data_IF_565308432506
#
_entry.id   IF_565308432506
#
_cell.length_a   1.000
_cell.length_b   1.000
_cell.length_c   1.000
_cell.angle_alpha   90.00
_cell.angle_beta   90.00
_cell.angle_gamma   90.00
#
_symmetry.space_group_name_H-M   'P 1'
#
loop_
_entity.id
_entity.type
_entity.pdbx_description
1 polymer ?
#
# COMPACT_ATOMS: atom_id res chain seq x y z
N UNK A 1 14.42 -34.76 66.51
CA UNK A 1 14.22 -33.59 66.33
C UNK A 1 14.18 -33.64 64.82
N UNK A 2 13.05 -33.55 64.24
CA UNK A 2 12.93 -33.82 62.72
C UNK A 2 13.42 -32.83 61.88
N UNK A 3 13.31 -33.78 60.79
CA UNK A 3 13.19 -32.81 59.37
C UNK A 3 12.26 -33.84 58.10
N UNK A 4 11.08 -33.35 57.67
CA UNK A 4 10.29 -34.04 56.41
C UNK A 4 11.45 -33.54 55.41
N UNK A 5 11.23 -34.71 54.84
CA UNK A 5 11.18 -34.90 53.13
C UNK A 5 10.58 -34.65 52.53
N UNK A 6 11.21 -33.32 51.54
CA UNK A 6 10.54 -32.39 50.60
C UNK A 6 9.92 -32.75 49.60
N UNK A 7 8.68 -33.35 49.52
CA UNK A 7 8.56 -34.06 48.23
C UNK A 7 8.42 -32.81 46.69
N UNK A 8 9.52 -33.34 45.89
CA UNK A 8 9.40 -32.60 44.85
C UNK A 8 8.31 -32.70 43.66
N UNK A 9 7.52 -31.41 43.84
CA UNK A 9 6.04 -32.09 42.82
C UNK A 9 6.88 -31.85 41.41
N UNK A 10 7.31 -32.67 40.53
CA UNK A 10 7.37 -32.72 39.32
C UNK A 10 6.08 -31.81 38.55
N UNK A 11 6.11 -30.56 38.62
CA UNK A 11 5.05 -29.89 37.35
C UNK A 11 5.20 -30.43 36.26
N UNK A 12 4.32 -31.41 35.39
CA UNK A 12 4.46 -31.78 34.07
C UNK A 12 4.14 -30.20 33.19
N UNK A 13 4.68 -30.23 32.83
CA UNK A 13 4.98 -29.05 31.44
C UNK A 13 3.61 -29.77 30.31
N UNK A 14 2.27 -28.96 30.74
CA UNK A 14 0.90 -28.91 29.47
C UNK A 14 1.56 -29.08 28.91
N UNK A 15 1.31 -30.13 27.68
CA UNK A 15 1.67 -29.85 25.95
C UNK A 15 0.59 -28.19 25.64
N UNK A 16 1.39 -27.46 25.08
CA UNK A 16 1.01 -26.34 24.27
C UNK A 16 -0.49 -26.53 23.36
N UNK A 17 -1.38 -25.61 23.68
CA UNK A 17 -2.45 -26.51 22.79
C UNK A 17 -1.82 -26.21 21.25
N UNK A 18 -2.25 -27.03 20.74
CA UNK A 18 -1.83 -26.81 18.71
C UNK A 18 -3.43 -25.82 18.75
N UNK A 19 -2.24 -24.66 17.98
CA UNK A 19 -3.24 -23.30 17.91
C UNK A 19 -3.78 -23.74 16.20
N UNK A 20 -5.07 -24.24 16.34
CA UNK A 20 -5.62 -24.29 14.97
C UNK A 20 -4.97 -23.10 13.82
N UNK A 21 -4.72 -23.48 12.58
CA UNK A 21 -4.14 -22.78 11.71
C UNK A 21 -4.70 -21.06 11.46
N UNK A 22 -5.94 -21.29 11.75
CA UNK A 22 -6.99 -20.24 11.43
C UNK A 22 -7.21 -19.36 12.88
N UNK A 23 -6.79 -19.23 14.15
CA UNK A 23 -7.08 -18.51 14.87
C UNK A 23 -5.78 -17.33 15.45
N UNK A 24 -6.00 -16.22 15.26
CA UNK A 24 -5.03 -15.39 15.69
C UNK A 24 -3.90 -15.54 16.83
N UNK A 25 -2.70 -15.44 16.71
CA UNK A 25 -1.87 -16.16 18.11
C UNK A 25 -1.85 -14.56 18.97
N UNK A 26 -2.21 -13.91 18.67
CA UNK A 26 -2.67 -12.95 19.70
C UNK A 26 -4.29 -12.67 20.58
N UNK A 27 -5.09 -12.95 20.25
CA UNK A 27 -6.62 -12.97 20.94
C UNK A 27 -6.94 -14.14 21.33
N UNK A 28 -5.91 -15.55 20.20
CA UNK A 28 -6.93 -16.43 20.23
C UNK A 28 -8.08 -17.09 19.62
N UNK A 29 -9.10 -15.77 18.98
CA UNK A 29 -10.10 -15.52 18.04
C UNK A 29 -10.18 -16.06 16.79
N UNK A 30 -10.98 -16.37 15.69
CA UNK A 30 -11.08 -16.54 14.42
C UNK A 30 -10.89 -14.89 14.20
N UNK A 31 -12.31 -13.72 15.19
CA UNK A 31 -12.58 -12.58 15.13
C UNK A 31 -11.91 -11.95 15.79
N UNK A 32 -11.39 -10.66 15.64
CA UNK A 32 -10.71 -9.51 16.10
C UNK A 32 -11.87 -9.77 17.25
N UNK A 33 -11.52 -8.95 18.80
CA UNK A 33 -11.77 -8.45 19.51
C UNK A 33 -12.86 -6.88 18.91
N UNK A 34 -13.74 -6.17 18.68
CA UNK A 34 -14.21 -4.63 18.72
C UNK A 34 -13.57 -3.72 19.75
N UNK A 35 -12.55 -4.06 20.88
CA UNK A 35 -12.22 -3.07 21.53
C UNK A 35 -11.07 -3.05 20.68
N UNK A 36 -10.33 -3.63 19.94
CA UNK A 36 -9.29 -3.95 18.94
C UNK A 36 -9.43 -2.69 17.95
N UNK A 37 -10.54 -2.45 17.49
CA UNK A 37 -10.76 -1.75 16.41
C UNK A 37 -10.57 -0.20 17.22
N UNK A 38 -10.05 0.87 16.51
CA UNK A 38 -9.09 2.39 16.31
C UNK A 38 -11.20 3.18 16.60
N UNK A 39 -11.36 3.43 17.62
CA UNK A 39 -12.93 3.97 17.37
C UNK A 39 -13.00 4.99 17.07
N UNK A 40 -12.33 6.13 16.14
CA UNK A 40 -12.39 7.34 15.37
C UNK A 40 -12.34 7.08 14.21
N UNK A 41 -11.59 5.85 14.05
CA UNK A 41 -11.07 5.87 12.32
C UNK A 41 -11.86 5.21 11.87
N UNK A 42 -12.56 3.72 13.08
CA UNK A 42 -13.09 3.08 11.81
C UNK A 42 -12.16 1.85 11.69
N UNK A 43 -12.60 0.34 10.66
CA UNK A 43 -12.04 -0.65 10.58
C UNK A 43 -11.29 -0.62 9.11
N UNK A 44 -10.24 -1.00 8.70
CA UNK A 44 -9.77 -0.82 7.61
C UNK A 44 -9.49 -2.10 7.12
N UNK A 45 -10.44 -3.16 7.28
CA UNK A 45 -9.81 -4.84 6.78
C UNK A 45 -11.14 -5.23 7.66
N UNK A 46 -11.63 -6.79 7.43
CA UNK A 46 -12.88 -7.26 7.90
C UNK A 46 -12.43 -7.96 9.10
N UNK A 47 -12.93 -7.94 10.80
CA UNK A 47 -12.24 -8.48 11.97
C UNK A 47 -12.09 -10.38 11.39
N UNK A 48 -12.39 -10.23 10.50
CA UNK A 48 -11.83 -11.97 10.26
C UNK A 48 -10.45 -12.15 9.77
N UNK A 49 -9.95 -10.94 8.99
CA UNK A 49 -8.77 -10.60 8.46
C UNK A 49 -7.50 -11.00 8.79
N UNK A 50 -6.76 -11.97 8.79
CA UNK A 50 -5.52 -12.25 9.19
C UNK A 50 -3.99 -12.04 8.07
N UNK A 51 -3.29 -11.66 9.17
CA UNK A 51 -2.15 -12.16 8.13
C UNK A 51 -0.41 -12.94 8.47
N UNK A 52 0.11 -13.36 7.84
CA UNK A 52 0.39 -14.05 8.30
C UNK A 52 1.81 -14.35 8.57
N UNK A 53 2.70 -14.24 9.66
CA UNK A 53 4.13 -14.23 9.75
C UNK A 53 4.81 -15.36 8.40
N UNK A 54 5.56 -15.01 7.45
CA UNK A 54 6.33 -15.76 6.94
C UNK A 54 7.78 -16.55 7.58
N UNK A 55 8.20 -16.21 8.61
CA UNK A 55 8.99 -17.28 9.27
C UNK A 55 8.05 -17.87 10.54
N UNK A 56 7.20 -17.36 11.02
CA UNK A 56 7.04 -18.45 12.44
C UNK A 56 5.74 -19.30 12.02
N UNK A 57 5.28 -18.61 10.80
CA UNK A 57 3.43 -18.81 10.30
C UNK A 57 2.57 -18.65 10.97
N UNK A 58 2.45 -18.10 12.46
CA UNK A 58 1.88 -17.55 13.23
C UNK A 58 0.87 -16.25 12.29
N UNK A 59 -0.30 -17.08 12.55
CA UNK A 59 -1.21 -15.46 12.04
C UNK A 59 -1.94 -14.35 13.18
N UNK A 60 -2.30 -13.13 12.78
CA UNK A 60 -2.75 -11.83 13.33
C UNK A 60 -3.74 -11.43 12.45
N UNK A 61 -4.49 -10.90 14.03
CA UNK A 61 -5.44 -9.87 12.97
C UNK A 61 -4.55 -8.40 13.34
N UNK A 62 -4.78 -7.67 11.86
CA UNK A 62 -4.27 -6.28 12.28
C UNK A 62 -4.18 -5.31 13.16
N UNK A 63 -5.74 -5.51 13.50
CA UNK A 63 -5.98 -4.80 14.42
C UNK A 63 -5.80 -5.24 16.06
N UNK A 64 -5.33 -6.68 16.47
CA UNK A 64 -4.43 -7.10 17.56
C UNK A 64 -3.49 -6.29 17.55
N UNK A 65 -2.56 -6.34 16.58
CA UNK A 65 -1.35 -5.90 16.18
C UNK A 65 -1.22 -4.51 16.32
N UNK A 66 -2.37 -3.35 16.50
CA UNK A 66 -2.39 -1.85 16.33
C UNK A 66 -2.02 -1.49 14.79
N UNK A 67 -1.49 -2.92 13.83
CA UNK A 67 -1.55 -1.88 12.45
C UNK A 67 -3.10 -1.82 11.65
N UNK A 68 -3.20 -1.33 11.36
CA UNK A 68 -4.61 -0.42 11.59
C UNK A 68 -5.05 0.47 9.93
N UNK A 69 -4.01 1.04 9.49
CA UNK A 69 -4.17 1.84 8.18
C UNK A 69 -4.20 0.93 7.29
N UNK A 70 -4.95 1.37 6.26
CA UNK A 70 -5.16 1.01 5.06
C UNK A 70 -4.01 0.64 4.43
N UNK A 71 -2.79 1.83 4.64
CA UNK A 71 -1.67 1.97 3.85
C UNK A 71 -0.72 0.20 4.50
N UNK A 72 -0.86 -0.17 5.98
CA UNK A 72 -0.26 -1.15 6.31
C UNK A 72 -0.91 -2.28 6.08
N UNK A 73 -1.89 -2.71 5.83
CA UNK A 73 -2.94 -4.18 5.65
C UNK A 73 -2.27 -4.37 4.17
N UNK A 74 -2.56 -3.37 2.80
CA UNK A 74 -2.03 -3.82 2.07
C UNK A 74 -0.48 -4.01 1.52
N UNK A 75 0.19 -3.56 2.56
CA UNK A 75 1.57 -3.29 2.55
C UNK A 75 2.35 -5.01 2.89
N UNK A 76 0.98 -5.40 4.29
CA UNK A 76 1.68 -6.25 4.63
C UNK A 76 0.87 -7.62 3.55
N UNK A 77 0.25 -7.52 3.06
CA UNK A 77 0.21 -8.66 1.63
C UNK A 77 0.61 -8.95 0.71
N UNK A 78 1.70 -7.61 0.36
CA UNK A 78 2.36 -7.46 -0.43
C UNK A 78 3.94 -8.18 -0.71
N UNK A 79 4.26 -8.55 1.02
CA UNK A 79 6.07 -9.09 1.00
C UNK A 79 5.67 -9.83 1.91
N UNK A 80 7.00 -11.24 1.94
CA UNK A 80 6.81 -11.86 2.95
C UNK A 80 7.09 -11.25 4.75
N UNK A 81 5.76 -10.66 4.95
CA UNK A 81 5.60 -10.06 6.58
C UNK A 81 6.07 -11.11 7.57
N UNK A 82 6.86 -9.86 8.42
CA UNK A 82 7.42 -10.98 9.73
C UNK A 82 6.54 -10.40 11.22
N UNK A 83 6.14 -10.77 12.29
CA UNK A 83 5.55 -10.71 13.31
C UNK A 83 6.30 -10.22 14.19
N UNK A 84 6.46 -9.23 15.19
CA UNK A 84 7.20 -8.81 16.55
C UNK A 84 8.56 -9.51 16.60
N UNK A 85 7.78 -10.32 16.77
CA UNK A 85 8.99 -11.54 17.69
C UNK A 85 9.96 -11.99 16.43
N UNK A 86 9.71 -12.27 15.12
CA UNK A 86 10.48 -12.62 13.89
C UNK A 86 10.79 -11.56 12.69
N UNK A 87 10.96 -10.01 13.69
CA UNK A 87 11.02 -8.45 12.81
C UNK A 87 12.67 -8.56 12.68
N UNK A 88 13.17 -8.64 11.65
CA UNK A 88 14.65 -8.04 11.31
C UNK A 88 14.45 -6.75 10.54
N UNK A 89 16.35 -6.68 10.20
CA UNK A 89 16.43 -5.35 9.59
C UNK A 89 16.48 -6.10 7.88
N UNK A 90 16.08 -5.09 7.10
CA UNK A 90 15.75 -5.76 5.79
C UNK A 90 16.98 -5.40 5.31
N UNK A 91 18.12 -4.66 5.10
CA UNK A 91 19.37 -5.03 4.98
C UNK A 91 20.21 -6.01 5.56
N UNK A 92 20.37 -5.81 6.46
CA UNK A 92 21.47 -6.71 6.66
C UNK A 92 20.96 -8.36 7.65
N UNK A 93 19.44 -8.62 7.65
CA UNK A 93 19.05 -9.30 7.79
C UNK A 93 19.29 -10.04 9.65
N UNK A 94 19.35 -9.10 9.86
CA UNK A 94 19.95 -9.65 11.35
C UNK A 94 19.00 -8.79 12.71
N UNK A 95 18.15 -9.20 13.76
CA UNK A 95 18.05 -9.16 15.10
C UNK A 95 18.76 -8.53 16.26
N UNK A 96 20.15 -8.74 15.89
CA UNK A 96 20.89 -7.57 16.99
C UNK A 96 20.86 -6.41 16.58
N UNK A 97 20.68 -5.50 17.73
CA UNK A 97 20.76 -4.11 18.11
C UNK A 97 19.32 -3.84 18.23
N UNK A 98 18.12 -4.11 18.71
CA UNK A 98 17.09 -3.94 18.76
C UNK A 98 16.95 -2.73 18.83
N UNK A 99 17.48 -2.17 20.06
CA UNK A 99 17.51 -0.70 20.48
C UNK A 99 17.48 0.15 19.23
N UNK A 100 17.95 0.12 17.99
CA UNK A 100 18.27 0.65 16.91
C UNK A 100 17.34 0.50 15.85
N UNK A 101 16.31 -0.51 15.85
CA UNK A 101 15.87 -1.39 14.56
C UNK A 101 14.61 -0.22 15.09
N UNK A 102 14.25 0.44 13.75
CA UNK A 102 12.74 0.98 13.87
C UNK A 102 12.13 0.08 12.54
N UNK A 103 10.54 0.29 13.18
CA UNK A 103 9.88 -0.15 12.58
C UNK A 103 9.21 1.22 11.38
N UNK A 104 8.88 0.55 10.40
CA UNK A 104 7.97 1.62 9.06
C UNK A 104 6.78 1.74 9.36
N UNK A 105 6.00 2.91 10.02
CA UNK A 105 5.03 2.74 10.27
C UNK A 105 3.86 2.53 9.16
N UNK A 106 4.22 2.57 7.66
CA UNK A 106 3.14 2.49 6.26
C UNK A 106 3.48 1.09 5.80
N UNK A 107 4.56 0.29 6.55
CA UNK A 107 4.33 -1.17 5.83
C UNK A 107 5.35 -1.93 6.91
N UNK A 108 5.41 -1.95 8.13
CA UNK A 108 5.83 -2.69 9.19
C UNK A 108 7.12 -3.43 9.08
N UNK A 109 7.90 -2.92 7.91
CA UNK A 109 9.54 -3.73 7.84
C UNK A 109 10.48 -2.82 8.79
N UNK A 110 11.28 -3.60 9.21
CA UNK A 110 12.61 -3.60 10.49
C UNK A 110 13.76 -2.89 9.54
N UNK A 111 14.15 -1.63 10.51
CA UNK A 111 15.50 -1.10 9.68
C UNK A 111 16.43 -0.48 10.82
N UNK A 112 17.67 -0.80 11.07
CA UNK A 112 18.41 -0.03 11.80
C UNK A 112 18.40 1.37 10.77
N UNK A 113 19.09 1.89 12.22
CA UNK A 113 19.22 3.53 12.04
C UNK A 113 20.04 3.76 11.07
N UNK A 114 21.25 2.83 11.08
CA UNK A 114 22.77 2.57 10.05
C UNK A 114 22.43 2.51 9.13
N UNK A 115 21.37 1.46 8.20
CA UNK A 115 21.19 0.75 7.51
C UNK A 115 19.93 1.55 6.58
N UNK A 116 19.90 2.54 6.93
CA UNK A 116 18.61 3.20 6.17
C UNK A 116 19.83 4.40 4.94
N UNK A 117 19.35 4.74 3.88
CA UNK A 117 19.64 5.78 2.88
C UNK A 117 18.62 6.22 2.74
N UNK A 118 18.72 7.95 3.17
CA UNK A 118 19.66 8.54 3.61
C UNK A 118 20.01 7.99 5.22
N UNK A 119 20.35 8.21 6.12
CA UNK A 119 20.93 7.73 7.44
C UNK A 119 19.77 8.11 8.28
N UNK A 120 19.57 7.68 9.25
CA UNK A 120 18.76 8.22 10.46
C UNK A 120 19.89 8.37 11.88
N UNK A 121 19.90 9.50 12.24
CA UNK A 121 20.90 10.08 13.04
C UNK A 121 20.57 9.73 14.59
N UNK A 122 19.41 9.69 14.60
CA UNK A 122 18.26 9.27 16.38
C UNK A 122 17.36 8.23 15.97
N UNK A 123 16.61 7.87 17.19
CA UNK A 123 14.89 7.66 16.64
C UNK A 123 14.13 8.81 16.88
N UNK A 124 13.37 8.25 15.76
CA UNK A 124 12.70 9.47 15.34
C UNK A 124 11.40 9.74 16.41
N UNK A 125 10.82 11.11 17.14
CA UNK A 125 9.70 11.41 17.70
C UNK A 125 8.48 11.33 16.96
N UNK A 126 8.06 10.25 16.51
CA UNK A 126 6.72 10.07 16.35
C UNK A 126 6.52 9.06 15.14
N UNK A 127 5.35 9.27 14.24
CA UNK A 127 5.30 8.56 12.95
C UNK A 127 6.66 8.52 11.86
N UNK A 128 7.22 7.10 11.68
CA UNK A 128 8.33 6.97 11.09
C UNK A 128 8.15 6.19 9.28
N UNK A 129 8.53 7.38 8.75
CA UNK A 129 8.94 6.35 7.32
C UNK A 129 10.21 5.72 6.68
N UNK A 130 10.24 4.68 6.19
CA UNK A 130 11.82 4.16 6.11
C UNK A 130 11.43 4.56 4.53
N UNK A 131 13.04 4.33 4.05
CA UNK A 131 13.16 4.72 2.34
C UNK A 131 12.14 4.79 1.19
N UNK A 132 11.97 3.15 1.70
CA UNK A 132 10.72 3.12 0.43
C UNK A 132 9.47 3.37 0.71
N UNK A 133 9.11 3.98 1.67
CA UNK A 133 7.61 4.66 2.02
C UNK A 133 7.66 6.15 1.87
N UNK A 134 8.60 6.84 2.24
CA UNK A 134 9.13 7.97 2.19
C UNK A 134 9.57 8.43 0.64
N UNK A 135 8.87 8.15 -0.12
CA UNK A 135 8.56 8.68 -1.56
C UNK A 135 7.44 9.22 -2.27
N UNK A 136 7.43 10.29 -2.84
CA UNK A 136 6.01 10.64 -3.72
C UNK A 136 5.97 9.44 -4.89
N UNK A 137 4.74 9.21 -5.10
CA UNK A 137 3.87 8.41 -5.97
C UNK A 137 4.22 9.26 -7.88
N UNK A 138 3.30 10.56 -7.29
CA UNK A 138 3.66 11.51 -7.86
C UNK A 138 4.39 12.03 -8.82
N UNK A 139 5.59 12.81 -8.17
CA UNK A 139 7.12 13.60 -8.33
C UNK A 139 8.06 12.27 -8.80
N UNK A 140 8.16 11.54 -7.30
CA UNK A 140 8.88 10.56 -7.19
C UNK A 140 10.06 11.37 -6.31
N UNK A 141 10.46 12.23 -5.97
CA UNK A 141 10.59 12.62 -4.76
C UNK A 141 10.91 12.19 -3.11
N UNK A 142 12.04 11.47 -3.26
CA UNK A 142 12.13 10.68 -2.22
C UNK A 142 12.84 12.04 -0.95
N UNK A 143 12.35 11.52 0.53
CA UNK A 143 12.91 12.01 1.29
C UNK A 143 14.39 12.66 1.87
N UNK A 144 14.34 13.86 1.88
CA UNK A 144 16.21 14.53 1.87
C UNK A 144 16.64 13.50 3.55
N UNK A 145 15.67 14.03 4.44
CA UNK A 145 15.79 13.52 6.13
C UNK A 145 14.64 11.94 6.08
N UNK A 146 14.71 10.93 6.74
CA UNK A 146 14.03 10.20 7.12
C UNK A 146 13.74 10.41 8.94
N UNK A 147 14.28 11.07 9.61
CA UNK A 147 13.66 11.33 10.81
C UNK A 147 12.44 12.21 11.51
N UNK A 148 12.21 13.13 10.19
CA UNK A 148 10.70 13.96 9.96
C UNK A 148 9.89 13.41 8.68
N UNK A 149 10.50 12.58 8.05
CA UNK A 149 9.79 12.49 6.52
C UNK A 149 8.60 11.88 7.13
N UNK A 150 7.50 11.65 7.67
CA UNK A 150 6.08 11.04 7.96
C UNK A 150 5.31 12.67 7.75
N UNK A 151 6.15 13.83 8.22
CA UNK A 151 4.97 14.99 8.33
C UNK A 151 4.79 16.01 6.67
N UNK A 152 5.86 15.49 5.51
CA UNK A 152 6.06 15.26 4.46
C UNK A 152 5.33 14.69 3.31
N UNK A 153 4.42 13.62 3.73
CA UNK A 153 3.79 12.79 3.43
C UNK A 153 2.26 12.30 3.80
N UNK A 154 1.95 12.30 2.49
CA UNK A 154 0.15 12.12 2.87
C UNK A 154 -0.47 11.05 1.94
N UNK A 155 -1.67 9.70 2.22
CA UNK A 155 -1.72 8.99 1.97
C UNK A 155 -3.55 9.24 1.54
N UNK A 156 -3.48 9.29 0.14
CA UNK A 156 -4.53 9.51 -1.02
C UNK A 156 -5.49 7.98 -0.76
N UNK A 157 -6.55 7.85 -0.06
CA UNK A 157 -7.69 6.67 0.17
C UNK A 157 -9.46 7.05 -0.62
N UNK A 158 -9.72 6.18 -0.60
CA UNK A 158 -11.15 5.86 -1.22
C UNK A 158 -11.90 5.26 0.07
N UNK A 159 -13.36 5.13 -0.47
CA UNK A 159 -13.80 4.37 0.23
C UNK A 159 -14.32 3.23 -1.13
N UNK A 160 -14.20 2.02 -0.31
CA UNK A 160 -14.91 0.67 -0.99
C UNK A 160 -16.52 0.73 -0.98
N UNK A 161 -17.59 0.59 -2.02
CA UNK A 161 -19.05 0.69 -1.67
C UNK A 161 -19.13 -1.13 -1.52
N UNK A 162 -18.16 -1.89 -2.17
CA UNK A 162 -18.30 -3.42 -2.33
C UNK A 162 -17.92 -3.53 -0.85
N UNK A 163 -16.73 -3.43 -0.45
CA UNK A 163 -15.96 -3.86 0.90
C UNK A 163 -16.75 -2.99 2.17
N UNK A 164 -16.78 -1.67 2.12
CA UNK A 164 -17.04 -0.96 2.87
C UNK A 164 -15.93 -0.64 4.02
N UNK A 165 -14.69 -0.73 3.43
CA UNK A 165 -13.41 -0.53 3.65
C UNK A 165 -12.84 0.94 2.89
N UNK A 166 -11.30 1.46 3.83
CA UNK A 166 -10.72 2.02 2.76
C UNK A 166 -10.21 1.81 2.14
N UNK A 167 -9.64 2.40 0.83
CA UNK A 167 -8.83 1.99 -0.18
C UNK A 167 -7.46 2.86 -0.18
N UNK A 168 -6.25 2.39 -0.08
CA UNK A 168 -5.06 2.96 0.05
C UNK A 168 -4.88 3.27 -1.70
N UNK A 169 -4.94 4.29 -1.96
CA UNK A 169 -4.27 4.57 -3.83
C UNK A 169 -2.98 5.09 -3.46
N UNK A 170 -2.38 6.26 -3.05
CA UNK A 170 -1.04 6.53 -3.08
C UNK A 170 -1.01 7.34 -1.73
N UNK A 171 0.85 6.84 -1.57
CA UNK A 171 1.19 8.24 -1.08
C UNK A 171 1.98 9.29 -1.50
N UNK A 172 2.10 10.40 -1.48
CA UNK A 172 1.84 12.27 -2.12
C UNK A 172 2.80 13.22 -1.21
N UNK A 173 3.81 13.66 -1.76
CA UNK A 173 4.15 14.58 -0.47
C UNK A 173 2.84 15.93 -0.43
N UNK A 174 3.03 16.99 0.04
CA UNK A 174 2.64 17.97 1.07
C UNK A 174 1.70 18.89 -0.72
N UNK A 175 3.35 18.76 -1.65
CA UNK A 175 2.58 20.06 -2.23
C UNK A 175 1.64 19.07 -4.06
N UNK A 176 2.02 17.47 -3.69
CA UNK A 176 1.36 16.65 -4.88
C UNK A 176 -0.08 16.45 -4.33
N UNK A 177 -0.13 16.21 -2.87
CA UNK A 177 -1.45 16.57 -1.84
C UNK A 177 -2.62 17.56 -2.53
N UNK A 178 -1.99 18.58 -2.43
CA UNK A 178 -2.90 20.01 -2.88
C UNK A 178 -3.64 19.70 -4.56
N UNK A 179 -2.74 19.55 -5.44
CA UNK A 179 -3.13 19.02 -6.64
C UNK A 179 -3.98 17.57 -6.87
N UNK A 180 -3.72 16.59 -6.21
CA UNK A 180 -4.83 15.64 -6.24
C UNK A 180 -5.68 15.85 -5.32
N UNK A 181 -5.93 16.60 -3.86
CA UNK A 181 -7.31 16.68 -3.78
C UNK A 181 -8.58 18.09 -4.75
N UNK A 182 -7.68 18.90 -5.16
CA UNK A 182 -8.31 19.27 -6.09
C UNK A 182 -8.68 18.57 -7.57
N UNK A 183 -8.37 17.45 -7.62
CA UNK A 183 -8.62 16.46 -8.75
C UNK A 183 -7.86 16.58 -10.10
N UNK A 184 -7.07 17.51 -9.75
CA UNK A 184 -5.89 17.22 -10.57
C UNK A 184 -4.35 16.13 -10.94
N UNK A 185 -5.17 15.29 -11.27
CA UNK A 185 -3.85 14.19 -11.54
C UNK A 185 -4.68 13.02 -12.89
N UNK A 186 -3.70 12.70 -13.33
CA UNK A 186 -4.08 11.16 -14.34
C UNK A 186 -4.40 10.01 -13.57
N UNK A 187 -5.71 9.84 -14.32
CA UNK A 187 -6.67 8.78 -13.45
C UNK A 187 -5.90 6.95 -13.35
N UNK A 188 -4.86 7.02 -14.00
CA UNK A 188 -4.42 5.72 -15.16
C UNK A 188 -3.15 5.72 -13.88
N UNK A 189 -2.46 6.38 -13.68
CA UNK A 189 -1.52 6.32 -12.53
C UNK A 189 -0.59 7.26 -11.12
N UNK A 190 -2.42 8.02 -11.41
CA UNK A 190 -2.42 8.76 -9.83
C UNK A 190 -1.56 9.27 -10.03
N UNK A 191 -0.68 10.47 -11.27
CA UNK A 191 0.44 11.27 -11.20
C UNK A 191 -0.44 12.81 -11.04
N UNK A 192 -0.05 13.73 -10.40
CA UNK A 192 -0.64 14.81 -10.18
C UNK A 192 0.03 16.04 -11.41
N UNK A 193 -0.84 16.70 -11.97
CA UNK A 193 -0.59 18.09 -12.83
C UNK A 193 -0.60 19.35 -12.39
N UNK A 194 0.50 20.35 -12.88
CA UNK A 194 0.33 21.60 -12.40
C UNK A 194 -0.95 22.51 -13.32
N UNK A 195 -1.43 23.26 -12.91
CA UNK A 195 -2.42 23.82 -13.59
C UNK A 195 -1.15 24.90 -14.87
N UNK A 196 -0.25 25.41 -14.32
CA UNK A 196 0.59 25.99 -15.63
C UNK A 196 1.29 25.34 -16.52
N UNK A 197 1.45 24.00 -16.31
CA UNK A 197 2.27 23.25 -16.91
C UNK A 197 3.41 23.08 -16.88
N UNK A 198 4.54 24.00 -16.07
CA UNK A 198 5.76 24.38 -15.89
C UNK A 198 6.24 23.42 -14.94
N UNK A 199 5.74 22.86 -14.23
CA UNK A 199 6.84 21.61 -13.50
C UNK A 199 7.39 20.87 -13.73
N UNK A 200 6.60 20.10 -14.88
CA UNK A 200 6.89 18.79 -15.85
C UNK A 200 6.83 18.76 -17.04
N UNK A 201 7.51 18.01 -18.19
CA UNK A 201 7.72 18.06 -19.33
C UNK A 201 5.97 16.66 -19.33
N UNK A 202 6.17 15.91 -18.87
CA UNK A 202 4.60 15.08 -18.66
C UNK A 202 3.70 16.11 -18.84
N UNK A 203 3.22 17.01 -18.30
CA UNK A 203 1.95 18.13 -17.88
C UNK A 203 1.72 18.49 -19.29
N UNK A 204 2.52 18.36 -20.23
CA UNK A 204 2.36 19.83 -21.50
C UNK A 204 1.73 18.55 -22.54
N UNK A 205 2.24 16.94 -22.15
CA UNK A 205 1.16 16.24 -23.37
C UNK A 205 -0.17 15.17 -22.64
N UNK A 206 -0.95 15.89 -22.69
CA UNK A 206 -2.55 15.34 -22.09
C UNK A 206 -3.29 15.80 -22.78
N UNK A 207 -4.77 14.67 -22.67
CA UNK A 207 -5.41 14.78 -23.43
C UNK A 207 -6.84 14.60 -22.51
N UNK A 208 -8.13 15.15 -22.61
CA UNK A 208 -9.06 15.42 -21.80
C UNK A 208 -10.05 14.02 -22.87
N UNK A 209 -10.72 13.00 -21.94
CA UNK A 209 -11.43 12.09 -22.18
C UNK A 209 -13.00 12.45 -22.15
N UNK A 210 -13.43 12.38 -23.56
CA UNK A 210 -14.86 13.34 -23.61
C UNK A 210 -16.32 12.48 -22.84
N UNK A 211 -15.79 11.46 -21.73
CA UNK A 211 -16.81 10.17 -21.05
C UNK A 211 -16.55 11.06 -19.71
N UNK A 212 -15.30 11.05 -19.64
CA UNK A 212 -15.27 11.75 -17.89
C UNK A 212 -14.73 13.11 -17.58
N UNK A 213 -14.16 13.77 -18.57
CA UNK A 213 -13.85 14.91 -18.44
C UNK A 213 -12.20 15.02 -17.52
N UNK A 214 -11.51 13.83 -17.55
CA UNK A 214 -10.31 13.40 -16.89
C UNK A 214 -9.44 13.73 -18.18
N UNK A 215 -8.71 14.07 -17.29
CA UNK A 215 -6.75 14.52 -18.34
C UNK A 215 -6.37 12.90 -17.79
N UNK A 216 -5.34 12.75 -19.40
CA UNK A 216 -5.25 11.45 -19.64
C UNK A 216 -3.42 11.97 -19.69
N UNK A 217 -1.97 11.51 -19.53
CA UNK A 217 -1.06 11.73 -20.10
C UNK A 217 -0.95 10.87 -21.23
N UNK A 218 -0.84 11.06 -22.63
CA UNK A 218 -0.56 10.71 -23.91
C UNK A 218 0.09 9.19 -23.57
N UNK A 219 1.13 9.14 -23.02
CA UNK A 219 2.12 7.78 -22.67
C UNK A 219 0.84 6.97 -21.13
N UNK A 220 -0.15 7.56 -21.08
CA UNK A 220 -0.61 6.25 -20.53
C UNK A 220 -2.05 5.37 -20.97
N UNK A 221 -1.67 5.80 -22.23
CA UNK A 221 -2.55 5.17 -23.31
C UNK A 221 -1.77 4.99 -24.52
N UNK A 222 -1.37 3.25 -24.56
CA UNK A 222 -0.76 2.92 -25.93
C UNK A 222 -1.01 3.38 -26.79
N UNK A 223 -2.42 3.26 -27.10
CA UNK A 223 -3.11 3.65 -28.80
C UNK A 223 -3.06 5.21 -28.93
N UNK A 224 -2.50 5.84 -28.53
CA UNK A 224 -2.37 7.20 -28.65
C UNK A 224 -0.89 7.55 -29.55
N UNK A 225 -1.02 7.01 -30.49
CA UNK A 225 0.43 7.58 -31.46
C UNK A 225 0.29 9.07 -31.64
N UNK A 226 1.97 9.65 -31.91
CA UNK A 226 1.70 10.90 -32.41
C UNK A 226 0.59 11.46 -33.39
N UNK A 227 0.08 10.66 -34.39
CA UNK A 227 -0.70 10.88 -35.54
C UNK A 227 -1.76 10.70 -34.98
N UNK A 228 -2.57 9.66 -33.91
CA UNK A 228 -3.82 9.71 -33.40
C UNK A 228 -3.74 11.15 -32.72
N UNK A 229 -3.06 11.60 -31.67
CA UNK A 229 -2.96 12.79 -31.14
C UNK A 229 -3.02 14.03 -32.02
N UNK A 230 -2.60 14.02 -32.88
CA UNK A 230 -2.57 15.23 -33.59
C UNK A 230 -3.93 15.45 -34.71
N UNK A 231 -4.74 13.65 -34.99
CA UNK A 231 -5.81 13.74 -35.07
C UNK A 231 -7.16 14.21 -34.21
N UNK A 232 -6.84 13.91 -33.11
CA UNK A 232 -7.49 14.31 -31.71
C UNK A 232 -7.30 16.27 -31.55
N UNK A 233 -6.65 16.52 -31.75
CA UNK A 233 -6.85 17.89 -31.42
C UNK A 233 -6.78 18.91 -32.78
N UNK A 234 -6.78 18.19 -34.10
CA UNK A 234 -6.86 19.04 -35.10
C UNK A 234 -8.25 19.02 -35.50
N UNK A 235 -9.33 17.65 -34.98
CA UNK A 235 -10.68 17.46 -35.34
C UNK A 235 -11.74 16.95 -34.57
N UNK A 236 -12.36 18.31 -34.42
CA UNK A 236 -13.40 18.29 -32.96
C UNK A 236 -14.42 17.48 -33.18
N UNK A 237 -14.18 16.13 -34.29
CA UNK A 237 -15.77 15.38 -34.33
C UNK A 237 -15.01 14.07 -33.92
N UNK A 238 -13.81 13.87 -33.81
CA UNK A 238 -13.08 12.70 -32.97
C UNK A 238 -13.31 12.81 -31.32
N UNK A 239 -13.56 11.11 -30.93
CA UNK A 239 -13.63 11.69 -29.40
C UNK A 239 -12.76 10.55 -29.27
N UNK A 240 -12.14 11.65 -28.09
CA UNK A 240 -11.55 10.08 -27.28
C UNK A 240 -11.70 9.59 -25.97
N UNK A 241 -12.12 8.28 -25.86
CA UNK A 241 -12.27 7.54 -24.57
C UNK A 241 -10.70 7.27 -23.90
N UNK A 242 -11.10 7.38 -22.54
CA UNK A 242 -9.53 6.95 -21.48
C UNK A 242 -9.85 5.33 -21.55
N UNK A 243 -8.86 4.49 -21.52
CA UNK A 243 -8.63 3.25 -21.72
C UNK A 243 -9.88 2.63 -19.98
N UNK A 244 -9.89 3.84 -19.16
CA UNK A 244 -10.67 3.12 -18.10
C UNK A 244 -12.56 3.24 -18.86
N UNK A 245 -12.85 4.33 -18.92
CA UNK A 245 -13.83 4.44 -19.87
C UNK A 245 -14.75 3.75 -21.34
N UNK A 246 -13.48 3.00 -21.81
CA UNK A 246 -13.51 2.04 -22.49
C UNK A 246 -13.05 0.46 -22.37
N UNK A 247 -12.67 0.36 -21.26
CA UNK A 247 -12.70 -0.62 -20.67
C UNK A 247 -11.38 -1.62 -21.05
N UNK A 248 -10.49 -0.62 -21.70
CA UNK A 248 -9.38 -1.37 -22.04
C UNK A 248 -8.48 -2.03 -21.23
N UNK A 249 -8.70 -2.41 -20.31
CA UNK A 249 -7.20 -3.15 -19.12
C UNK A 249 -7.80 -4.71 -19.30
N UNK A 250 -6.89 -4.96 -19.33
CA UNK A 250 -6.34 -6.55 -19.12
C UNK A 250 -5.75 -6.97 -18.00
N UNK A 251 -6.46 -8.00 -17.34
CA UNK A 251 -5.59 -8.87 -16.72
C UNK A 251 -4.21 -9.71 -16.83
N UNK A 252 -3.23 -9.17 -16.01
CA UNK A 252 -1.48 -9.93 -16.35
C UNK A 252 -1.73 -11.58 -16.78
N UNK A 253 -2.30 -12.30 -16.02
CA UNK A 253 -2.73 -13.48 -16.48
C UNK A 253 -4.40 -13.19 -16.46
N UNK A 254 -4.90 -13.56 -17.63
CA UNK A 254 -6.40 -13.36 -18.24
C UNK A 254 -6.58 -14.84 -17.63
N UNK A 255 -5.98 -16.09 -17.15
CA UNK A 255 -6.52 -16.82 -16.70
C UNK A 255 -6.66 -17.30 -14.88
N UNK A 256 -5.77 -15.85 -14.72
CA UNK A 256 -6.34 -15.92 -12.86
C UNK A 256 -7.44 -15.29 -12.52
N UNK A 257 -8.74 -16.08 -12.04
CA UNK A 257 -9.87 -15.58 -11.38
C UNK A 257 -9.82 -14.50 -10.67
N UNK A 258 -8.67 -14.39 -9.70
CA UNK A 258 -8.33 -13.34 -8.62
C UNK A 258 -8.14 -12.06 -9.33
N UNK A 259 -7.47 -12.20 -10.33
CA UNK A 259 -6.81 -10.68 -11.00
C UNK A 259 -7.69 -10.08 -12.05
N UNK A 260 -8.47 -10.72 -12.18
CA UNK A 260 -10.15 -10.14 -12.78
C UNK A 260 -11.22 -10.08 -12.05
N UNK A 261 -11.37 -10.53 -10.36
CA UNK A 261 -12.11 -9.99 -9.58
C UNK A 261 -11.99 -8.70 -9.12
N UNK A 262 -10.21 -8.48 -8.87
CA UNK A 262 -9.86 -7.54 -8.13
C UNK A 262 -9.61 -6.10 -9.41
N UNK A 263 -10.05 -6.11 -10.92
CA UNK A 263 -10.56 -5.28 -11.56
C UNK A 263 -12.05 -5.27 -12.12
N UNK A 264 -12.71 -6.29 -11.14
CA UNK A 264 -14.21 -6.12 -11.64
C UNK A 264 -15.04 -5.64 -10.18
N UNK A 265 -14.56 -5.71 -9.05
CA UNK A 265 -15.29 -6.11 -7.86
C UNK A 265 -14.64 -4.71 -6.90
N UNK A 266 -13.84 -3.31 -7.40
CA UNK A 266 -13.37 -2.71 -6.70
C UNK A 266 -12.16 -2.27 -5.15
N UNK A 267 -11.93 -3.82 -5.19
CA UNK A 267 -10.67 -4.41 -4.57
C UNK A 267 -9.39 -4.53 -5.04
N UNK A 268 -8.66 -3.48 -4.52
CA UNK A 268 -7.22 -3.85 -5.37
C UNK A 268 -6.60 -4.82 -4.33
N UNK A 269 -5.95 -5.84 -5.28
CA UNK A 269 -4.89 -6.40 -4.75
C UNK A 269 -3.60 -5.74 -4.21
N UNK A 270 -3.15 -6.75 -3.05
CA UNK A 270 -1.42 -6.17 -2.75
C UNK A 270 -0.51 -5.91 -3.97
N UNK A 271 -0.20 -7.43 -4.57
CA UNK A 271 0.39 -7.26 -5.85
C UNK A 271 -0.38 -6.59 -7.20
N UNK A 272 0.21 -6.23 -8.33
CA UNK A 272 -0.20 -6.00 -9.52
C UNK A 272 -1.15 -7.11 -10.29
N UNK A 273 -2.30 -6.61 -10.81
CA UNK A 273 -3.24 -7.70 -11.35
C UNK A 273 -2.69 -7.51 -12.95
N UNK A 274 -3.01 -6.41 -13.41
CA UNK A 274 -3.19 -5.35 -15.28
C UNK A 274 -2.12 -4.91 -14.96
N UNK A 275 -1.95 -4.64 -16.71
CA UNK A 275 -1.04 -3.94 -16.91
C UNK A 275 -2.06 -2.77 -17.82
N UNK A 276 -2.06 -1.77 -17.85
CA UNK A 276 -2.54 -0.67 -18.14
C UNK A 276 -1.68 0.08 -19.49
N UNK A 277 -0.73 0.66 -19.37
CA UNK A 277 -0.13 1.11 -20.55
C UNK A 277 1.59 0.87 -20.57
N UNK A 278 2.12 0.42 -21.57
CA UNK A 278 3.35 -0.14 -21.57
C UNK A 278 4.10 -1.20 -20.63
N UNK A 279 4.52 -0.29 -19.51
CA UNK A 279 5.15 -0.81 -18.48
C UNK A 279 3.95 -0.61 -17.39
N UNK A 280 3.10 0.29 -17.19
CA UNK A 280 2.60 0.54 -15.99
C UNK A 280 1.38 -0.60 -15.64
N UNK A 281 1.92 -0.87 -14.63
CA UNK A 281 1.38 -2.25 -13.48
C UNK A 281 0.23 -1.67 -12.96
N UNK A 282 -1.11 -1.86 -12.51
CA UNK A 282 -2.20 -1.53 -11.73
C UNK A 282 -2.49 -3.14 -10.81
N UNK A 283 -2.65 -2.42 -9.64
CA UNK A 283 -3.32 -3.59 -8.56
C UNK A 283 -4.61 -3.79 -8.69
N UNK A 284 -5.62 -3.01 -9.03
CA UNK A 284 -7.34 -2.65 -9.36
C UNK A 284 -7.69 -1.57 -9.91
N UNK A 285 -8.89 -1.34 -10.10
CA UNK A 285 -9.55 -0.58 -10.90
C UNK A 285 -11.02 0.16 -9.53
N UNK A 286 -10.93 1.42 -8.96
CA UNK A 286 -11.65 1.76 -7.91
C UNK A 286 -12.53 2.83 -8.57
N UNK A 287 -13.32 3.42 -7.57
CA UNK A 287 -14.16 4.52 -7.86
C UNK A 287 -13.69 5.86 -7.08
N UNK A 288 -13.16 6.94 -7.46
CA UNK A 288 -12.85 8.37 -6.57
C UNK A 288 -13.61 9.53 -7.03
N UNK A 289 -14.41 10.01 -5.56
CA UNK A 289 -15.41 11.05 -6.58
C UNK A 289 -16.12 10.74 -7.91
N UNK A 290 -16.36 9.40 -7.39
CA UNK A 290 -17.40 9.20 -9.08
C UNK A 290 -17.01 8.63 -10.36
N UNK A 291 -15.75 9.09 -10.19
CA UNK A 291 -14.93 8.44 -11.54
C UNK A 291 -14.40 6.84 -11.61
N UNK A 292 -13.85 5.96 -12.17
CA UNK A 292 -13.10 4.90 -12.27
C UNK A 292 -11.72 5.53 -12.21
N UNK A 293 -10.88 5.18 -11.38
CA UNK A 293 -9.44 5.32 -11.49
C UNK A 293 -8.68 3.75 -11.06
N UNK A 294 -7.53 3.87 -11.77
CA UNK A 294 -6.91 2.95 -11.51
C UNK A 294 -5.66 2.95 -10.22
N UNK A 295 -5.25 1.78 -9.61
CA UNK A 295 -4.64 1.88 -8.79
C UNK A 295 -3.13 1.35 -8.83
N UNK A 296 -2.13 1.92 -9.04
CA UNK A 296 -1.05 2.14 -9.48
C UNK A 296 -0.27 0.68 -8.49
N UNK A 297 0.47 0.35 -8.97
CA UNK A 297 1.34 -0.44 -8.06
C UNK A 297 2.25 0.02 -7.08
N UNK A 298 2.32 -0.73 -5.85
CA UNK A 298 3.48 0.01 -4.78
C UNK A 298 4.78 0.07 -4.96
N UNK A 299 4.96 1.17 -5.11
CA UNK A 299 6.76 1.40 -4.89
C UNK A 299 7.46 0.78 -3.58
N UNK A 300 8.46 0.59 -4.00
CA UNK A 300 9.58 -0.51 -2.98
C UNK A 300 9.23 -1.60 -1.84
N UNK A 301 8.37 -2.52 -3.56
CA UNK A 301 8.52 -3.91 -2.44
C UNK A 301 9.89 -4.35 -2.94
N UNK A 302 10.36 -4.27 -3.85
CA UNK A 302 12.20 -5.09 -3.71
C UNK A 302 13.04 -4.21 -3.35
N UNK A 303 13.18 -4.65 -2.07
CA UNK A 303 14.64 -4.13 -1.17
C UNK A 303 15.93 -5.13 -2.31
N UNK A 304 16.20 -3.50 -3.47
CA UNK A 304 17.76 -4.43 -3.62
C UNK A 304 18.51 -4.15 -3.00
N UNK A 305 18.87 -4.99 -2.36
CA UNK A 305 20.32 -5.58 -1.38
C UNK A 305 21.55 -5.64 -2.39
#
# INVERSE_FOLDING_TARGET
>A
MSSPAVASSSSAAQPLPILHDDICAKCFSVTAPDSAVPQNVGASCSMEYKTKCANCLKQYHPFCLGLTTPRLIIAMEGYPWLCHDCKNCVICHSTEDDSTLLICDDCDRGWHLGCCDPKVTEVPQGPWLCPLCAQCNSCGEKAISLNDAAKNYNHSETKSESTGYPIFLATICNKCHFNFFEDRFCPMCLKTYSEDGEENEDDKEMICCDVCDRWIHIKCDDEITPEKYQELVENTETKYKCPLCDERITPIDPKNDKQKAALSTGQPSAIPVAIISGDKKVRGIVEFKGKKVAVPEIRGWNVVT
#
